data_IF_492174392462
#
_entry.id   IF_492174392462
#
_cell.length_a   1.000
_cell.length_b   1.000
_cell.length_c   1.000
_cell.angle_alpha   90.00
_cell.angle_beta   90.00
_cell.angle_gamma   90.00
#
_symmetry.space_group_name_H-M   'P 1'
#
loop_
_entity.id
_entity.type
_entity.pdbx_description
1 polymer ?
#
# COMPACT_ATOMS: atom_id res chain seq x y z
N UNK A 1 1.44 2.82 -27.56
CA UNK A 1 1.95 1.78 -26.02
C UNK A 1 2.85 0.81 -26.24
N UNK A 2 3.65 0.52 -26.22
CA UNK A 2 4.81 -0.38 -26.07
C UNK A 2 5.55 -0.09 -24.41
N UNK A 3 5.84 0.57 -24.17
CA UNK A 3 6.79 0.83 -22.87
C UNK A 3 6.07 0.56 -21.11
N UNK A 4 5.02 0.14 -21.31
CA UNK A 4 4.62 -0.05 -19.85
C UNK A 4 4.79 -1.40 -19.70
N UNK A 5 5.39 -2.44 -20.18
CA UNK A 5 6.12 -3.87 -20.04
C UNK A 5 7.52 -3.95 -19.42
N UNK A 6 8.25 -2.84 -19.90
CA UNK A 6 9.33 -2.47 -19.02
C UNK A 6 9.44 -2.09 -17.47
N UNK A 7 8.66 -1.63 -17.03
CA UNK A 7 8.55 -0.72 -16.15
C UNK A 7 7.58 -1.94 -15.18
N UNK A 8 7.14 -2.89 -15.09
CA UNK A 8 6.36 -3.59 -14.32
C UNK A 8 7.85 -4.15 -13.29
N UNK A 9 7.56 -3.55 -12.47
CA UNK A 9 8.42 -4.24 -11.15
C UNK A 9 7.82 -5.45 -9.65
N UNK A 10 8.38 -6.10 -9.73
CA UNK A 10 8.16 -7.06 -8.37
C UNK A 10 7.46 -6.52 -7.20
N UNK A 11 6.40 -6.74 -6.77
CA UNK A 11 6.15 -5.37 -5.48
C UNK A 11 5.52 -6.48 -4.92
N UNK A 12 5.24 -6.25 -3.47
CA UNK A 12 4.12 -6.89 -2.93
C UNK A 12 3.57 -6.14 -1.88
N UNK A 13 2.16 -6.55 -1.68
CA UNK A 13 1.36 -5.96 -1.13
C UNK A 13 0.37 -6.67 0.40
N UNK A 14 -0.15 -6.05 0.71
CA UNK A 14 -0.90 -6.97 1.85
C UNK A 14 -2.34 -5.70 2.94
N UNK A 15 -3.02 -6.86 2.81
CA UNK A 15 -4.44 -5.74 3.07
C UNK A 15 -4.25 -5.97 4.32
N UNK A 16 -5.40 -4.53 4.86
CA UNK A 16 -5.55 -4.44 6.09
C UNK A 16 -6.52 -5.22 6.41
N UNK A 17 -6.61 -6.07 7.45
CA UNK A 17 -7.73 -6.89 8.32
C UNK A 17 -8.08 -6.85 9.56
N UNK A 18 -9.27 -5.80 10.04
CA UNK A 18 -9.38 -5.86 11.17
C UNK A 18 -10.07 -7.48 12.02
N UNK A 19 -9.54 -8.22 12.43
CA UNK A 19 -9.73 -9.54 13.30
C UNK A 19 -11.26 -8.92 14.31
N UNK A 20 -12.21 -8.45 14.01
CA UNK A 20 -13.43 -8.31 15.50
C UNK A 20 -13.30 -9.74 15.62
N UNK A 21 -13.44 -9.85 17.16
CA UNK A 21 -13.47 -11.06 18.27
C UNK A 21 -14.87 -10.64 18.06
N UNK A 22 -15.76 -11.72 17.52
CA UNK A 22 -17.00 -12.22 17.52
C UNK A 22 -17.13 -12.75 18.69
N UNK A 23 -16.74 -11.95 20.11
CA UNK A 23 -17.31 -11.76 21.33
C UNK A 23 -18.05 -10.86 21.86
N UNK A 24 -18.83 -11.20 22.26
CA UNK A 24 -19.93 -9.97 22.39
C UNK A 24 -19.93 -9.47 23.42
N UNK A 25 -18.71 -10.15 24.81
CA UNK A 25 -18.17 -9.43 25.68
C UNK A 25 -16.84 -8.86 25.88
N UNK A 26 -16.52 -7.53 25.69
CA UNK A 26 -15.11 -7.10 26.16
C UNK A 26 -14.46 -6.51 24.74
N UNK A 27 -15.29 -5.39 24.25
CA UNK A 27 -14.38 -4.93 23.44
C UNK A 27 -13.32 -3.75 23.72
N UNK A 28 -12.07 -4.24 23.90
CA UNK A 28 -10.85 -3.83 24.23
C UNK A 28 -9.68 -3.85 23.67
N UNK A 29 -9.45 -4.89 22.99
CA UNK A 29 -8.37 -5.72 21.76
C UNK A 29 -8.74 -6.09 20.60
N UNK A 30 -9.19 -4.72 20.09
CA UNK A 30 -9.28 -4.79 18.44
C UNK A 30 -7.75 -4.98 17.90
N UNK A 31 -7.14 -6.51 17.97
CA UNK A 31 -5.93 -6.52 17.11
C UNK A 31 -5.96 -6.03 15.67
N UNK A 32 -5.18 -4.99 15.53
CA UNK A 32 -4.91 -4.83 14.28
C UNK A 32 -4.38 -6.06 13.82
N UNK A 33 -4.75 -6.82 12.71
CA UNK A 33 -4.01 -7.79 11.69
C UNK A 33 -3.90 -7.10 10.53
N UNK A 34 -2.79 -7.44 9.85
CA UNK A 34 -2.41 -7.71 8.01
C UNK A 34 -2.43 -8.90 7.47
N UNK A 35 -3.14 -9.05 6.36
CA UNK A 35 -2.95 -9.93 5.33
C UNK A 35 -1.63 -10.53 5.02
N UNK A 36 -1.59 -11.88 4.84
CA UNK A 36 -0.41 -12.53 4.51
C UNK A 36 0.71 -11.16 3.17
N UNK A 37 1.21 -10.74 2.83
CA UNK A 37 1.72 -10.24 1.57
C UNK A 37 2.02 -11.02 0.40
N UNK A 38 0.94 -10.70 -0.75
CA UNK A 38 0.98 -11.27 -1.83
C UNK A 38 1.75 -10.37 -2.86
N UNK A 39 2.16 -11.48 -3.19
CA UNK A 39 3.49 -10.73 -4.57
C UNK A 39 2.60 -10.23 -6.16
N UNK A 40 3.03 -8.53 -6.45
CA UNK A 40 2.24 -9.00 -7.54
C UNK A 40 3.04 -7.96 -8.67
N UNK A 41 2.44 -7.57 -10.01
CA UNK A 41 3.87 -7.02 -10.62
C UNK A 41 2.72 -5.73 -11.23
N UNK A 42 3.36 -4.59 -10.89
CA UNK A 42 2.81 -3.89 -11.55
C UNK A 42 3.83 -2.15 -11.74
N UNK A 43 3.14 -1.26 -12.52
CA UNK A 43 4.10 -0.28 -12.80
C UNK A 43 4.30 0.41 -11.67
N UNK A 44 5.24 1.61 -11.56
CA UNK A 44 5.45 2.02 -10.63
C UNK A 44 6.11 3.73 -11.00
N UNK A 45 5.01 4.68 -11.30
CA UNK A 45 5.28 5.64 -11.88
C UNK A 45 5.72 6.73 -10.68
N UNK A 46 6.75 7.94 -10.55
CA UNK A 46 6.76 9.39 -10.03
C UNK A 46 5.40 9.77 -9.90
N UNK A 47 4.66 9.95 -9.39
CA UNK A 47 3.38 11.09 -9.04
C UNK A 47 3.75 11.80 -7.82
N UNK A 48 4.41 13.48 -8.64
CA UNK A 48 4.40 14.07 -7.03
C UNK A 48 2.96 14.93 -7.03
N UNK A 49 2.65 14.84 -5.95
CA UNK A 49 1.68 16.01 -6.16
C UNK A 49 1.98 17.50 -6.18
N UNK A 50 2.16 17.86 -7.62
CA UNK A 50 1.23 18.88 -8.12
C UNK A 50 0.59 19.04 -7.95
N UNK A 51 -0.09 20.32 -7.31
CA UNK A 51 -1.57 20.50 -6.46
C UNK A 51 -2.26 21.28 -7.23
N UNK A 52 -2.68 20.77 -9.04
CA UNK A 52 -3.66 21.18 -9.66
C UNK A 52 -3.98 20.09 -10.42
N UNK A 53 -3.19 18.87 -10.71
CA UNK A 53 -3.26 17.48 -11.78
C UNK A 53 -3.91 16.77 -11.83
N UNK A 54 -4.06 16.54 -10.26
CA UNK A 54 -3.50 14.86 -9.31
C UNK A 54 -4.94 14.56 -9.80
N UNK A 55 -4.88 13.37 -10.08
CA UNK A 55 -6.43 12.32 -10.33
C UNK A 55 -7.17 11.77 -9.19
N UNK A 56 -6.60 11.85 -8.06
CA UNK A 56 -6.81 11.58 -6.84
C UNK A 56 -7.54 12.69 -5.69
N UNK A 57 -7.39 14.15 -6.19
CA UNK A 57 -7.81 15.25 -5.82
C UNK A 57 -6.64 15.96 -5.07
N UNK A 58 -6.81 17.45 -5.57
CA UNK A 58 -6.17 18.36 -4.82
C UNK A 58 -5.69 18.14 -2.85
N UNK A 59 -6.19 17.81 -2.66
CA UNK A 59 -5.88 17.54 -0.82
C UNK A 59 -5.14 16.13 -1.04
N UNK A 60 -4.92 15.17 -1.88
CA UNK A 60 -4.14 14.10 -1.51
C UNK A 60 -2.41 14.45 -1.60
N UNK A 61 -1.81 13.71 -0.54
CA UNK A 61 -0.08 13.87 -0.67
C UNK A 61 0.04 12.76 -0.51
N UNK A 62 0.85 12.41 -1.97
CA UNK A 62 1.12 11.08 -2.31
C UNK A 62 2.85 11.71 -3.00
N UNK A 63 3.74 10.26 -3.02
CA UNK A 63 4.92 10.55 -3.66
C UNK A 63 5.11 9.80 -4.85
N UNK A 64 4.21 8.72 -4.80
CA UNK A 64 4.33 7.77 -6.44
C UNK A 64 3.11 7.29 -6.41
N UNK A 65 2.75 6.75 -8.12
CA UNK A 65 1.41 5.84 -8.30
C UNK A 65 1.91 4.70 -8.80
N UNK A 66 1.46 3.55 -8.27
CA UNK A 66 1.33 2.13 -9.05
C UNK A 66 0.24 2.37 -10.11
N UNK A 67 0.37 1.77 -11.22
CA UNK A 67 -0.73 1.56 -12.21
C UNK A 67 -0.42 -0.11 -12.60
N UNK A 68 -1.76 -0.68 -12.29
CA UNK A 68 -2.37 -2.22 -12.69
C UNK A 68 -3.17 -2.55 -13.54
N UNK A 69 -2.92 -3.24 -14.69
CA UNK A 69 -4.01 -3.47 -14.89
C UNK A 69 -5.19 -4.72 -14.46
N UNK A 70 -4.86 -5.50 -13.34
CA UNK A 70 -5.11 -6.14 -12.64
C UNK A 70 -6.11 -5.52 -11.72
N UNK A 71 -7.30 -5.77 -12.26
CA UNK A 71 -8.56 -5.24 -11.15
C UNK A 71 -9.26 -6.54 -10.13
N UNK A 72 -8.51 -7.84 -10.35
CA UNK A 72 -8.83 -8.39 -9.18
C UNK A 72 -7.75 -8.54 -7.78
N UNK A 73 -6.89 -7.74 -7.92
CA UNK A 73 -6.20 -6.87 -6.19
C UNK A 73 -7.52 -5.94 -5.20
N UNK A 74 -7.93 -6.79 -4.61
CA UNK A 74 -8.68 -5.99 -3.59
C UNK A 74 -8.06 -4.83 -2.67
N UNK A 75 -7.05 -3.94 -3.43
CA UNK A 75 -6.07 -3.15 -2.63
C UNK A 75 -7.09 -1.98 -2.01
N UNK A 76 -6.64 -1.51 -1.11
CA UNK A 76 -7.44 -0.16 -0.39
C UNK A 76 -6.56 0.27 -0.03
N UNK A 77 -7.25 1.88 0.65
CA UNK A 77 -6.36 2.70 1.05
C UNK A 77 -5.44 2.27 2.54
N UNK A 78 -5.98 1.44 3.18
CA UNK A 78 -4.91 0.50 4.08
C UNK A 78 -4.13 -0.06 4.02
N UNK A 79 -4.16 -0.48 2.42
CA UNK A 79 -3.04 -1.19 2.28
C UNK A 79 -1.64 -0.74 2.01
N UNK A 80 -0.42 -1.71 2.68
CA UNK A 80 0.38 -1.98 3.03
C UNK A 80 1.23 -2.37 2.01
N UNK A 81 2.52 -1.74 1.45
CA UNK A 81 3.68 -1.99 0.28
C UNK A 81 4.62 -1.87 0.17
N UNK A 82 5.09 -3.10 -0.33
CA UNK A 82 6.44 -3.11 -0.46
C UNK A 82 7.32 -2.79 -1.97
N UNK A 83 8.33 -2.67 -2.09
CA UNK A 83 9.11 -2.48 -3.42
C UNK A 83 10.32 -2.17 -3.30
N UNK A 84 10.86 -1.63 -2.41
CA UNK A 84 12.35 -2.16 -1.94
C UNK A 84 13.07 -3.11 -1.18
N UNK A 85 12.17 -3.68 0.11
CA UNK A 85 12.32 -4.52 0.93
C UNK A 85 11.41 -5.42 1.22
N UNK A 86 11.85 -6.56 1.74
CA UNK A 86 10.56 -7.62 1.54
C UNK A 86 10.01 -7.71 3.08
N UNK A 87 8.43 -8.00 2.67
CA UNK A 87 7.35 -8.15 4.14
C UNK A 87 8.00 -9.18 4.77
N UNK A 88 7.88 -8.44 5.64
CA UNK A 88 8.49 -9.17 6.82
C UNK A 88 7.19 -9.92 7.77
N UNK A 89 6.89 -10.86 7.53
CA UNK A 89 5.73 -11.89 8.51
C UNK A 89 6.28 -12.04 10.33
N UNK A 90 5.55 -11.43 10.52
CA UNK A 90 4.97 -11.54 11.94
C UNK A 90 5.10 -13.17 12.16
N UNK A 91 4.79 -13.62 13.96
CA UNK A 91 4.74 -14.68 14.17
C UNK A 91 3.06 -15.30 13.63
N UNK A 92 2.54 -14.63 13.90
CA UNK A 92 0.59 -14.77 13.49
C UNK A 92 0.89 -14.84 11.67
N UNK A 93 1.58 -14.81 11.15
CA UNK A 93 1.16 -15.06 9.64
C UNK A 93 0.90 -13.90 8.96
N UNK A 94 1.18 -12.39 9.71
CA UNK A 94 0.63 -11.18 9.08
C UNK A 94 1.52 -10.50 8.56
N UNK A 95 1.55 -9.49 7.92
CA UNK A 95 2.95 -8.70 7.61
C UNK A 95 2.85 -7.27 8.66
N UNK A 96 4.28 -7.14 8.97
CA UNK A 96 4.60 -6.18 10.07
C UNK A 96 4.60 -4.66 9.15
N UNK A 97 3.84 -3.78 9.89
CA UNK A 97 3.94 -2.40 8.90
C UNK A 97 4.45 -1.57 8.76
N UNK A 98 5.64 -1.98 10.30
CA UNK A 98 6.97 -1.64 9.93
C UNK A 98 7.95 -1.22 8.90
N UNK A 99 7.70 -2.38 8.36
CA UNK A 99 8.71 -2.77 7.31
C UNK A 99 8.36 -2.65 5.76
N UNK A 100 7.12 -2.06 5.96
CA UNK A 100 6.36 -1.37 4.71
C UNK A 100 7.40 -0.36 4.29
N UNK A 101 7.31 0.06 3.01
CA UNK A 101 8.08 0.97 2.30
C UNK A 101 7.19 2.33 1.87
N UNK A 102 5.86 1.90 1.43
CA UNK A 102 4.99 2.72 0.94
C UNK A 102 3.58 2.63 1.59
N UNK A 103 2.78 3.29 2.08
CA UNK A 103 1.29 3.09 2.04
C UNK A 103 0.39 3.65 0.82
N UNK A 104 -0.74 3.18 1.09
CA UNK A 104 -2.02 3.49 0.24
C UNK A 104 -2.38 4.84 0.75
N UNK A 105 -2.13 6.18 0.19
CA UNK A 105 -2.48 7.25 0.05
C UNK A 105 -4.40 7.81 -0.04
N UNK A 106 -4.90 6.85 -1.38
CA UNK A 106 -6.12 7.20 -1.32
C UNK A 106 -6.94 6.04 -2.03
N UNK A 107 -7.48 5.55 -1.91
CA UNK A 107 -8.51 4.63 -2.68
C UNK A 107 -8.22 4.41 -4.29
N UNK A 108 -8.05 3.14 -4.67
CA UNK A 108 -8.00 3.14 -6.18
C UNK A 108 -8.55 3.21 -6.93
N UNK A 109 -8.22 4.07 -8.04
CA UNK A 109 -9.37 4.72 -9.04
C UNK A 109 -8.99 3.99 -10.10
N UNK A 110 -10.25 3.13 -10.53
CA UNK A 110 -10.61 2.34 -11.58
C UNK A 110 -10.40 3.34 -12.79
N UNK A 111 -9.13 3.39 -13.47
CA UNK A 111 -9.39 3.61 -14.94
C UNK A 111 -9.31 3.03 -15.97
N UNK A 112 -9.43 3.62 -17.62
CA UNK A 112 -9.92 2.79 -18.50
C UNK A 112 -8.54 2.18 -18.98
N UNK A 113 -7.18 2.47 -18.66
CA UNK A 113 -6.46 1.16 -18.87
C UNK A 113 -5.95 0.77 -17.56
N UNK A 114 -6.49 1.04 -16.36
CA UNK A 114 -6.39 -0.40 -15.42
C UNK A 114 -6.86 0.65 -14.45
N UNK A 115 -6.28 0.15 -12.99
CA UNK A 115 -6.53 0.46 -11.63
C UNK A 115 -5.07 1.72 -11.24
N UNK A 116 -5.39 2.87 -10.55
CA UNK A 116 -4.18 4.03 -10.42
C UNK A 116 -4.49 3.95 -9.18
N UNK A 117 -3.31 4.04 -8.13
CA UNK A 117 -3.35 3.53 -6.63
C UNK A 117 -2.15 5.06 -6.24
N UNK A 118 -2.93 5.33 -5.90
CA UNK A 118 -1.74 6.49 -5.11
C UNK A 118 -1.15 5.87 -3.94
N UNK A 119 0.11 5.84 -3.45
CA UNK A 119 1.42 5.63 -2.29
C UNK A 119 2.07 6.77 -2.34
N UNK A 120 2.06 6.83 -0.44
CA UNK A 120 3.19 7.87 0.12
C UNK A 120 4.23 6.61 0.35
N UNK A 121 5.48 6.93 0.94
CA UNK A 121 6.38 6.77 1.14
C UNK A 121 6.29 7.13 2.82
N UNK A 122 6.33 5.88 3.23
CA UNK A 122 6.42 5.74 5.40
C UNK A 122 7.64 5.66 5.31
N UNK A 123 7.95 7.29 5.60
CA UNK A 123 9.20 7.69 6.31
C UNK A 123 9.66 6.91 7.68
N UNK A 124 10.80 5.40 7.22
CA UNK A 124 11.01 4.90 8.29
C UNK A 124 11.82 5.84 9.42
N UNK A 125 10.92 6.22 10.79
CA UNK A 125 11.48 7.00 11.19
C UNK A 125 12.97 6.38 11.65
N UNK A 126 14.09 7.08 10.92
CA UNK A 126 15.24 7.45 12.10
C UNK A 126 15.08 7.33 13.55
N UNK A 127 15.64 6.21 13.74
CA UNK A 127 15.02 5.73 15.79
C UNK A 127 16.36 6.80 15.76
N UNK A 128 15.77 7.61 16.74
CA UNK A 128 16.68 8.41 17.27
C UNK A 128 17.56 8.37 18.14
N UNK A 129 19.03 8.87 18.01
CA UNK A 129 19.88 8.86 18.29
C UNK A 129 19.75 8.91 20.04
N UNK A 130 19.27 8.47 20.82
CA UNK A 130 19.56 8.57 22.77
C UNK A 130 20.63 7.84 22.62
N UNK A 131 21.98 8.46 22.94
CA UNK A 131 23.40 8.41 23.50
C UNK A 131 23.29 8.41 24.78
#
# INVERSE_FOLDING_TARGET
MRDLRRNRRKMYYSLYEVQGNESDFDVLDTAVKYSAPVEFKAGLSEGKSNADDSPFGKDISYDRIISTVNKSLPITETTLIWYETEPVLLEDGSADASSADYKVAAAPLDGLDGVQIAVKRIRKGERDYAK
#
